data_IF_666554348272
#
_entry.id   IF_666554348272
#
_cell.length_a   1.000
_cell.length_b   1.000
_cell.length_c   1.000
_cell.angle_alpha   90.00
_cell.angle_beta   90.00
_cell.angle_gamma   90.00
#
_symmetry.space_group_name_H-M   'P 1'
#
loop_
_entity.id
_entity.type
_entity.pdbx_description
1 polymer ?
#
# COMPACT_ATOMS: atom_id res chain seq x y z
N UNK A 1 -1.44 -19.48 2.12
CA UNK A 1 -2.34 -18.78 1.41
C UNK A 1 -3.89 -19.24 2.12
N UNK A 2 -4.24 -18.37 2.45
CA UNK A 2 -5.75 -18.25 3.09
C UNK A 2 -6.56 -18.96 2.23
N UNK A 3 -7.84 -19.66 2.88
CA UNK A 3 -8.85 -20.30 1.83
C UNK A 3 -9.95 -19.10 1.33
N UNK A 4 -9.94 -19.10 -0.20
CA UNK A 4 -10.31 -18.00 -0.96
C UNK A 4 -12.73 -18.12 -0.23
N UNK A 5 -13.03 -18.62 -0.15
CA UNK A 5 -14.45 -18.61 0.63
C UNK A 5 -14.05 -17.97 1.65
N UNK A 6 -13.65 -18.38 2.49
CA UNK A 6 -12.92 -17.54 4.00
C UNK A 6 -12.82 -16.10 3.72
N UNK A 7 -12.15 -15.83 3.04
CA UNK A 7 -11.48 -14.31 2.67
C UNK A 7 -12.75 -13.35 1.95
N UNK A 8 -13.72 -14.81 1.42
CA UNK A 8 -14.72 -13.44 0.62
C UNK A 8 -16.08 -13.10 1.93
N UNK A 9 -15.80 -14.38 2.99
CA UNK A 9 -16.77 -14.19 3.84
C UNK A 9 -16.43 -13.27 4.43
N UNK A 10 -14.86 -13.02 5.38
CA UNK A 10 -14.55 -12.08 6.23
C UNK A 10 -14.67 -10.40 5.77
N UNK A 11 -14.04 -10.69 4.46
CA UNK A 11 -14.39 -9.01 3.79
C UNK A 11 -15.79 -8.94 3.72
N UNK A 12 -17.11 -9.59 3.31
CA UNK A 12 -18.46 -8.93 3.19
C UNK A 12 -19.20 -9.10 4.02
N UNK A 13 -18.65 -9.88 5.55
CA UNK A 13 -19.37 -9.39 6.77
C UNK A 13 -18.95 -8.26 7.31
N UNK A 14 -17.34 -7.66 7.09
CA UNK A 14 -17.02 -6.70 7.13
C UNK A 14 -17.24 -5.46 6.34
N UNK A 15 -17.99 -5.67 4.96
CA UNK A 15 -17.98 -4.61 4.45
C UNK A 15 -19.16 -3.91 4.56
N UNK A 16 -20.34 -5.33 4.94
CA UNK A 16 -22.25 -4.84 5.46
C UNK A 16 -22.04 -3.96 6.51
N UNK A 17 -21.35 -4.60 7.35
CA UNK A 17 -21.10 -3.39 8.77
C UNK A 17 -20.49 -1.91 8.50
N UNK A 18 -19.48 -1.88 7.30
CA UNK A 18 -18.90 -0.90 7.11
C UNK A 18 -20.12 0.24 6.57
N UNK A 19 -20.65 -0.36 5.29
CA UNK A 19 -21.70 0.58 4.84
C UNK A 19 -23.06 0.56 5.27
N UNK A 20 -23.27 -0.32 6.28
CA UNK A 20 -24.58 -0.05 7.51
C UNK A 20 -24.00 1.45 7.94
N UNK A 21 -23.08 1.43 8.56
CA UNK A 21 -22.15 2.79 9.82
C UNK A 21 -22.77 3.72 8.49
N UNK A 22 -22.14 3.94 7.37
CA UNK A 22 -22.01 5.08 6.55
C UNK A 22 -23.20 5.30 5.61
N UNK A 23 -24.15 4.58 6.22
CA UNK A 23 -25.69 5.01 5.46
C UNK A 23 -26.33 5.51 6.82
N UNK A 24 -25.75 5.26 8.29
CA UNK A 24 -26.58 6.12 9.47
C UNK A 24 -26.03 7.27 9.62
N UNK A 25 -24.56 7.24 9.42
CA UNK A 25 -23.97 8.50 9.57
C UNK A 25 -23.84 9.64 8.81
N UNK A 26 -24.69 9.87 7.07
CA UNK A 26 -25.10 10.68 6.38
C UNK A 26 -26.37 10.41 5.40
N UNK A 27 -27.45 11.08 5.86
CA UNK A 27 -28.59 10.39 4.98
C UNK A 27 -28.39 10.94 3.58
N UNK A 28 -27.96 12.58 4.06
CA UNK A 28 -28.08 13.48 2.70
C UNK A 28 -26.12 13.71 2.56
N UNK A 29 -26.08 12.49 1.74
CA UNK A 29 -24.66 12.39 0.33
C UNK A 29 -24.91 12.85 -0.72
N UNK A 30 -23.90 13.70 -1.62
CA UNK A 30 -23.29 14.02 -2.34
C UNK A 30 -23.33 12.73 -3.21
N UNK A 31 -23.65 12.77 -4.63
CA UNK A 31 -23.41 11.03 -5.66
C UNK A 31 -21.15 11.04 -5.29
N UNK A 32 -20.93 12.22 -5.57
CA UNK A 32 -19.46 12.40 -4.82
C UNK A 32 -19.15 11.46 -4.00
N UNK A 33 -19.32 12.05 -2.59
CA UNK A 33 -19.05 11.64 -1.52
C UNK A 33 -19.47 10.13 -1.25
N UNK A 34 -20.77 9.62 -1.82
CA UNK A 34 -21.39 8.33 -1.84
C UNK A 34 -20.18 7.45 -2.16
N UNK A 35 -19.74 7.90 -3.64
CA UNK A 35 -18.78 7.34 -4.10
C UNK A 35 -17.42 6.83 -3.40
N UNK A 36 -16.94 7.73 -2.63
CA UNK A 36 -15.68 8.31 -2.17
C UNK A 36 -15.62 7.16 -0.56
N UNK A 37 -17.26 7.70 0.09
CA UNK A 37 -17.38 6.67 1.38
C UNK A 37 -17.55 4.79 1.04
N UNK A 38 -18.20 4.34 0.16
CA UNK A 38 -18.08 3.04 -0.80
C UNK A 38 -16.82 2.97 -0.70
N UNK A 39 -15.68 3.86 -1.10
CA UNK A 39 -14.70 2.76 -1.92
C UNK A 39 -13.75 2.79 -0.28
N UNK A 40 -14.06 3.66 0.82
CA UNK A 40 -13.16 4.12 2.13
C UNK A 40 -13.68 2.75 2.81
N UNK A 41 -15.09 2.70 2.68
CA UNK A 41 -15.69 1.35 3.71
C UNK A 41 -14.73 0.24 2.59
N UNK A 42 -14.44 -0.18 1.52
CA UNK A 42 -14.11 -1.32 1.25
C UNK A 42 -12.89 -1.35 1.35
N UNK A 43 -12.24 -0.44 1.51
CA UNK A 43 -10.71 0.21 1.54
C UNK A 43 -10.35 -1.05 3.20
N UNK A 44 -11.03 0.06 4.09
CA UNK A 44 -11.22 -0.23 5.98
C UNK A 44 -11.82 -1.85 6.06
N UNK A 45 -12.83 -2.18 5.17
CA UNK A 45 -13.21 -3.94 5.24
C UNK A 45 -12.28 -4.74 4.91
N UNK A 46 -11.26 -4.94 3.54
CA UNK A 46 -10.10 -5.14 3.47
C UNK A 46 -9.23 -4.89 4.33
N UNK A 47 -8.94 -4.28 5.20
CA UNK A 47 -7.50 -4.06 6.09
C UNK A 47 -8.19 -4.68 7.62
N UNK A 48 -9.40 -4.86 7.43
CA UNK A 48 -9.97 -4.89 8.89
C UNK A 48 -9.92 -6.74 8.87
N UNK A 49 -10.14 -7.21 7.77
CA UNK A 49 -10.42 -8.20 7.34
C UNK A 49 -9.10 -8.78 7.91
N UNK A 50 -7.93 -7.92 7.42
CA UNK A 50 -6.88 -8.92 7.62
C UNK A 50 -6.18 -8.41 8.78
N UNK A 51 -6.94 -7.89 9.57
CA UNK A 51 -6.97 -7.71 11.44
C UNK A 51 -5.36 -6.89 11.23
N UNK A 52 -5.13 -5.70 9.98
CA UNK A 52 -4.46 -4.65 10.32
C UNK A 52 -2.57 -5.50 10.34
N UNK A 53 -3.03 -6.93 9.84
CA UNK A 53 -1.53 -7.31 10.68
C UNK A 53 -0.35 -7.39 9.48
N UNK A 54 -0.61 -7.00 8.06
CA UNK A 54 -0.06 -6.37 6.63
C UNK A 54 0.32 -4.90 6.97
N UNK A 55 1.72 -4.67 5.94
CA UNK A 55 1.96 -3.42 5.60
C UNK A 55 0.93 -2.83 4.64
N UNK A 56 -0.17 -3.13 3.89
CA UNK A 56 -0.78 -2.60 3.24
C UNK A 56 -2.39 -2.33 3.91
N UNK A 57 -2.23 -3.56 4.58
CA UNK A 57 -3.78 -3.33 5.60
C UNK A 57 -3.49 -2.04 6.31
N UNK A 58 -2.34 -2.13 7.13
CA UNK A 58 -1.95 -0.72 8.11
C UNK A 58 -1.84 0.82 7.28
N UNK A 59 -1.53 0.46 6.27
CA UNK A 59 -1.27 1.82 5.09
C UNK A 59 -2.45 2.09 4.60
N UNK A 60 -3.53 1.39 4.34
CA UNK A 60 -5.30 1.78 4.14
C UNK A 60 -6.06 2.25 5.71
N UNK A 61 -5.54 1.97 6.55
CA UNK A 61 -6.22 2.44 7.84
C UNK A 61 -5.59 3.81 7.98
N UNK A 62 -4.15 3.94 7.73
CA UNK A 62 -3.71 5.35 8.26
C UNK A 62 -4.21 6.05 7.05
N UNK A 63 -4.09 5.83 5.81
CA UNK A 63 -4.57 6.58 4.52
C UNK A 63 -6.15 7.25 5.11
N UNK A 64 -6.82 6.43 5.59
CA UNK A 64 -8.15 6.61 5.65
C UNK A 64 -8.00 7.57 7.13
N UNK A 65 -7.67 7.34 7.92
CA UNK A 65 -7.44 8.61 8.71
C UNK A 65 -6.99 10.12 8.54
N UNK A 66 -6.30 10.13 7.34
CA UNK A 66 -5.43 11.28 7.12
C UNK A 66 -6.47 12.43 7.01
N UNK A 67 -7.53 12.31 6.69
CA UNK A 67 -8.63 13.33 6.30
C UNK A 67 -9.55 13.17 7.76
N UNK A 68 -9.80 14.39 8.03
CA UNK A 68 -11.00 14.62 9.71
C UNK A 68 -12.25 13.87 9.65
N UNK A 69 -12.77 14.11 8.04
CA UNK A 69 -14.22 13.61 7.84
C UNK A 69 -13.74 11.87 7.85
N UNK A 70 -12.76 11.49 7.38
CA UNK A 70 -13.04 10.03 6.97
C UNK A 70 -12.15 9.45 8.06
N UNK A 71 -11.86 10.24 9.06
CA UNK A 71 -11.33 9.60 10.38
C UNK A 71 -12.53 9.38 11.12
N UNK A 72 -13.59 9.94 11.40
CA UNK A 72 -15.06 10.00 12.24
C UNK A 72 -15.52 8.37 11.18
N UNK A 73 -15.49 8.69 10.17
CA UNK A 73 -16.08 7.09 9.14
C UNK A 73 -15.25 6.12 9.83
N UNK A 74 -13.67 5.84 9.56
CA UNK A 74 -13.03 4.90 10.20
C UNK A 74 -13.16 4.50 11.36
N UNK A 75 -13.19 5.19 12.13
CA UNK A 75 -13.32 5.00 14.20
C UNK A 75 -14.69 4.16 14.14
N UNK A 76 -15.96 5.03 13.05
CA UNK A 76 -16.51 3.95 13.16
C UNK A 76 -16.91 2.77 12.94
N UNK A 77 -16.35 2.32 11.18
CA UNK A 77 -16.33 1.07 10.84
C UNK A 77 -15.01 0.21 11.41
N UNK A 78 -14.06 0.36 12.07
CA UNK A 78 -13.42 -0.40 12.84
C UNK A 78 -14.12 -0.78 14.16
N UNK A 79 -15.09 0.17 14.80
CA UNK A 79 -15.40 0.06 16.18
C UNK A 79 -14.42 -0.56 17.02
N UNK A 80 -15.00 -0.42 18.39
CA UNK A 80 -14.11 -0.47 19.49
C UNK A 80 -13.16 -1.24 19.30
N UNK A 81 -13.61 -2.92 18.75
CA UNK A 81 -12.68 -3.62 18.89
C UNK A 81 -11.34 -3.87 18.11
N UNK A 82 -11.62 -2.16 17.56
CA UNK A 82 -10.15 -2.09 16.48
C UNK A 82 -9.07 -1.03 17.45
N UNK A 83 -9.35 -0.57 18.78
CA UNK A 83 -8.86 -0.27 19.68
C UNK A 83 -7.87 -0.06 19.66
N UNK A 84 -7.32 -1.73 19.89
CA UNK A 84 -6.26 -2.44 19.76
C UNK A 84 -5.50 -2.27 18.83
N UNK A 85 -5.86 -2.35 17.56
CA UNK A 85 -5.14 -2.55 16.37
C UNK A 85 -4.90 -0.54 16.18
N UNK A 86 -5.56 0.00 16.47
CA UNK A 86 -5.33 1.75 16.74
C UNK A 86 -3.85 2.82 17.42
N UNK A 87 -4.38 1.70 18.35
CA UNK A 87 -2.98 1.82 19.57
C UNK A 87 -1.96 1.18 19.16
N UNK A 88 -1.85 -0.14 18.08
CA UNK A 88 -0.38 -0.30 17.97
C UNK A 88 -0.43 0.03 16.83
N UNK A 89 -0.96 0.49 15.73
CA UNK A 89 -0.58 1.39 14.93
C UNK A 89 0.00 3.11 15.56
N UNK A 90 -0.44 3.46 16.28
CA UNK A 90 0.13 4.55 17.35
C UNK A 90 1.50 4.50 17.72
N UNK A 91 1.87 3.18 17.97
CA UNK A 91 3.10 3.15 19.03
C UNK A 91 4.20 2.71 17.99
N UNK A 92 3.55 2.30 17.00
CA UNK A 92 5.07 2.10 15.91
C UNK A 92 5.56 3.54 15.32
N UNK A 93 6.86 3.61 15.07
CA UNK A 93 7.03 5.17 14.68
C UNK A 93 7.18 4.74 13.22
N UNK A 94 5.92 5.20 12.45
CA UNK A 94 6.43 5.34 11.11
C UNK A 94 7.65 6.43 11.20
N UNK A 95 8.39 5.80 10.28
CA UNK A 95 9.38 6.87 10.42
C UNK A 95 8.87 7.74 8.67
N UNK A 96 8.37 8.63 9.23
CA UNK A 96 8.17 9.89 8.45
C UNK A 96 9.80 10.49 8.18
N UNK A 97 10.57 10.18 7.33
CA UNK A 97 11.21 11.05 6.62
C UNK A 97 10.74 11.94 6.03
N UNK A 98 11.39 12.95 6.77
CA UNK A 98 10.98 14.51 5.83
C UNK A 98 11.86 14.69 5.01
N UNK A 99 11.17 15.10 3.82
CA UNK A 99 12.44 15.42 2.91
C UNK A 99 13.37 16.41 2.94
N UNK A 100 14.79 15.36 3.37
CA UNK A 100 15.75 16.62 3.81
C UNK A 100 16.39 16.68 2.18
N UNK A 101 15.85 18.01 1.45
CA UNK A 101 16.38 18.61 0.43
C UNK A 101 17.98 17.92 0.53
N UNK A 102 18.09 17.42 -0.50
CA UNK A 102 19.75 16.96 -0.84
C UNK A 102 20.07 18.38 -1.64
N UNK A 103 21.16 18.80 -0.99
CA UNK A 103 21.86 19.97 -0.68
C UNK A 103 22.71 19.79 -1.91
N UNK A 104 23.07 20.05 -3.04
CA UNK A 104 23.98 19.71 -4.11
C UNK A 104 25.29 19.65 -3.70
N UNK A 105 26.28 18.27 -3.75
CA UNK A 105 27.10 18.18 -3.62
C UNK A 105 28.28 18.64 -4.63
N UNK A 106 28.55 19.62 -4.11
CA UNK A 106 29.50 20.86 -5.33
C UNK A 106 30.47 19.75 -5.76
N UNK A 107 30.77 19.30 -6.97
CA UNK A 107 31.89 18.56 -7.56
C UNK A 107 32.92 19.30 -7.66
N UNK A 108 34.23 18.85 -6.43
CA UNK A 108 35.46 18.84 -6.88
C UNK A 108 35.78 18.49 -7.84
N UNK A 109 36.11 19.03 -8.92
CA UNK A 109 37.11 18.48 -10.32
C UNK A 109 38.59 18.47 -9.63
N UNK A 110 38.78 17.19 -9.30
CA UNK A 110 40.13 16.87 -9.36
C UNK A 110 40.65 16.48 -10.43
N UNK A 111 42.07 17.07 -11.17
CA UNK A 111 42.32 16.68 -12.01
C UNK A 111 43.78 15.61 -11.12
N UNK A 112 43.56 14.49 -11.88
CA UNK A 112 44.63 13.73 -12.00
C UNK A 112 44.95 13.07 -13.54
N UNK A 113 46.17 13.63 -13.65
CA UNK A 113 46.35 13.34 -15.19
C UNK A 113 47.14 12.19 -15.07
N UNK A 114 47.74 11.32 -15.60
CA UNK A 114 48.65 10.29 -16.80
C UNK A 114 48.61 9.41 -15.90
N UNK A 115 48.16 8.23 -16.56
CA UNK A 115 49.11 6.77 -16.61
C UNK A 115 48.36 6.08 -16.10
N UNK A 116 47.91 4.92 -16.18
CA UNK A 116 47.94 3.56 -16.21
C UNK A 116 46.63 3.10 -17.71
N UNK A 117 47.42 2.88 -18.67
CA UNK A 117 47.12 1.99 -19.78
C UNK A 117 46.25 1.15 -19.44
N UNK A 118 44.52 1.80 -20.49
CA UNK A 118 44.01 1.73 -20.49
C UNK A 118 44.00 0.08 -21.18
N UNK A 119 44.05 -0.83 -21.11
CA UNK A 119 43.80 -2.34 -21.65
C UNK A 119 42.32 -2.06 -21.53
N UNK A 120 41.17 -1.92 -22.49
CA UNK A 120 39.83 -1.87 -23.14
C UNK A 120 39.45 -3.43 -22.84
N UNK A 121 39.55 -3.88 -21.55
CA UNK A 121 38.80 -5.14 -21.13
C UNK A 121 37.15 -5.06 -21.09
N UNK A 122 37.17 -5.17 -22.51
CA UNK A 122 35.56 -5.27 -22.60
C UNK A 122 35.09 -6.09 -22.13
N UNK A 123 34.20 -4.78 -21.20
CA UNK A 123 33.16 -5.31 -20.34
C UNK A 123 32.61 -6.92 -20.20
N UNK A 124 32.67 -8.00 -19.60
CA UNK A 124 31.96 -9.46 -20.57
C UNK A 124 30.61 -9.05 -20.61
N UNK A 125 30.26 -9.32 -22.01
CA UNK A 125 28.72 -8.86 -22.33
C UNK A 125 27.83 -9.25 -20.91
N UNK A 126 27.82 -10.65 -19.74
CA UNK A 126 27.43 -10.80 -19.19
C UNK A 126 27.35 -9.87 -17.79
N UNK A 127 27.87 -9.28 -17.24
CA UNK A 127 28.19 -8.22 -16.78
C UNK A 127 27.15 -6.60 -17.08
N UNK A 128 27.29 -6.76 -18.60
CA UNK A 128 26.14 -5.95 -19.16
C UNK A 128 24.91 -6.23 -19.25
N UNK A 129 24.98 -7.02 -19.24
CA UNK A 129 23.31 -7.98 -19.18
C UNK A 129 23.17 -7.78 -17.99
N UNK A 130 23.49 -8.63 -16.89
CA UNK A 130 23.25 -8.35 -15.53
C UNK A 130 23.08 -6.52 -14.67
N UNK A 131 23.83 -6.01 -15.32
CA UNK A 131 23.78 -4.41 -14.76
C UNK A 131 22.25 -4.49 -15.34
N UNK A 132 21.62 -4.30 -16.98
CA UNK A 132 20.68 -3.81 -17.90
C UNK A 132 19.69 -4.52 -16.81
N UNK A 133 19.37 -5.90 -16.30
CA UNK A 133 18.77 -6.46 -15.96
C UNK A 133 18.04 -5.83 -14.62
N UNK A 134 19.29 -5.88 -13.48
CA UNK A 134 19.29 -4.94 -12.67
C UNK A 134 18.22 -3.80 -12.64
N UNK A 135 18.82 -3.01 -13.51
CA UNK A 135 17.96 -1.36 -13.87
C UNK A 135 16.65 -1.94 -14.12
N UNK A 136 16.28 -2.91 -14.83
CA UNK A 136 14.86 -3.09 -15.12
C UNK A 136 14.06 -3.56 -14.04
N UNK A 137 14.63 -4.84 -12.74
CA UNK A 137 13.99 -5.06 -11.72
C UNK A 137 13.79 -3.78 -10.88
N UNK A 138 14.91 -2.46 -10.71
CA UNK A 138 14.76 -1.81 -9.84
C UNK A 138 14.26 -0.93 -10.13
N UNK A 139 13.13 -0.31 -11.72
CA UNK A 139 12.49 -0.25 -12.00
C UNK A 139 10.84 -0.59 -11.90
N UNK A 140 10.69 -1.89 -12.29
CA UNK A 140 9.49 -2.06 -11.89
C UNK A 140 9.48 -2.38 -10.72
N UNK A 141 10.34 -2.76 -9.41
CA UNK A 141 10.21 -2.47 -8.32
C UNK A 141 9.74 -1.56 -7.41
N UNK A 142 10.16 -0.37 -8.00
CA UNK A 142 10.08 1.04 -8.12
C UNK A 142 8.13 1.00 -8.57
N UNK A 143 7.78 0.77 -9.38
CA UNK A 143 6.38 0.54 -10.15
C UNK A 143 5.68 0.19 -9.07
N UNK A 144 6.06 -1.05 -8.17
CA UNK A 144 5.23 -2.14 -7.60
C UNK A 144 5.10 -0.89 -6.42
N UNK A 145 6.07 -0.46 -5.94
CA UNK A 145 6.28 0.12 -4.03
C UNK A 145 5.10 0.99 -4.16
N UNK A 146 5.21 1.84 -5.59
CA UNK A 146 3.69 3.23 -5.76
C UNK A 146 2.20 2.03 -5.85
N UNK A 147 1.97 1.04 -6.19
CA UNK A 147 0.93 0.50 -6.59
C UNK A 147 0.49 -0.24 -5.30
N UNK A 148 1.30 -0.85 -4.23
CA UNK A 148 0.93 -1.44 -2.75
C UNK A 148 0.73 -0.36 -1.95
N UNK A 149 -0.30 -0.85 -1.21
CA UNK A 149 -0.60 0.69 0.31
C UNK A 149 0.42 0.33 1.08
N UNK A 150 1.50 1.29 1.25
CA UNK A 150 2.83 1.03 2.17
C UNK A 150 3.83 1.00 1.48
N UNK A 151 4.01 0.33 -0.04
CA UNK A 151 5.02 -0.27 -0.69
C UNK A 151 6.43 0.67 -0.60
N UNK A 152 6.14 2.11 -0.99
CA UNK A 152 7.41 2.54 -0.51
C UNK A 152 8.27 2.48 0.46
N UNK A 153 8.13 1.61 1.80
CA UNK A 153 8.77 1.36 3.07
C UNK A 153 9.12 0.23 2.74
N UNK A 154 8.38 -0.22 2.03
CA UNK A 154 9.05 -2.11 1.99
C UNK A 154 10.70 -2.40 1.92
N UNK A 155 10.82 -3.77 1.79
CA UNK A 155 11.99 -4.37 1.68
C UNK A 155 11.75 -5.15 0.03
N UNK A 156 12.56 -5.61 -0.60
CA UNK A 156 12.01 -6.18 -1.64
C UNK A 156 11.20 -7.78 -1.89
N UNK A 157 11.71 -8.29 -0.39
CA UNK A 157 11.23 -9.34 -0.05
C UNK A 157 9.57 -9.37 0.38
N UNK A 158 9.61 -8.73 1.57
CA UNK A 158 8.15 -8.39 2.00
C UNK A 158 7.15 -7.62 1.38
N UNK A 159 7.65 -6.56 -0.21
CA UNK A 159 6.94 -5.89 -1.25
C UNK A 159 5.76 -7.58 -1.89
N UNK A 160 6.92 -8.42 -2.17
CA UNK A 160 6.41 -9.43 -3.09
C UNK A 160 5.57 -10.31 -2.26
N UNK A 161 5.47 -10.85 -1.14
CA UNK A 161 4.37 -11.26 0.01
C UNK A 161 2.96 -10.62 0.02
N UNK A 162 3.54 -9.01 0.50
CA UNK A 162 2.45 -7.89 0.35
C UNK A 162 1.54 -8.04 -0.49
N UNK A 163 2.34 -7.91 -1.92
CA UNK A 163 1.59 -8.13 -3.30
C UNK A 163 0.69 -8.97 -3.39
N UNK A 164 1.12 -10.26 -3.41
CA UNK A 164 0.49 -11.64 -3.28
C UNK A 164 -0.86 -11.70 -2.50
N UNK A 165 -0.69 -11.58 -1.35
CA UNK A 165 -1.85 -11.28 -0.45
C UNK A 165 -2.81 -9.94 -0.82
N UNK A 166 -2.04 -8.71 -1.18
CA UNK A 166 -2.97 -8.08 -1.77
C UNK A 166 -4.07 -7.79 -2.83
N UNK A 167 -3.46 -8.69 -3.66
CA UNK A 167 -3.76 -9.27 -4.88
C UNK A 167 -5.04 -10.24 -4.77
N UNK A 168 -5.15 -11.00 -3.78
CA UNK A 168 -6.09 -11.78 -3.06
C UNK A 168 -7.23 -11.37 -2.57
N UNK A 169 -6.70 -9.80 -2.05
CA UNK A 169 -7.89 -9.31 -1.18
C UNK A 169 -8.54 -8.67 -2.59
N UNK A 170 -7.90 -7.95 -3.54
CA UNK A 170 -8.65 -7.10 -4.43
C UNK A 170 -9.52 -7.94 -5.54
N UNK A 171 -9.03 -9.24 -5.37
CA UNK A 171 -9.83 -10.36 -6.59
C UNK A 171 -10.90 -10.29 -5.73
N UNK A 172 -11.09 -10.47 -4.35
CA UNK A 172 -12.12 -10.78 -3.30
C UNK A 172 -13.02 -9.95 -3.31
N UNK A 173 -12.63 -8.49 -3.44
CA UNK A 173 -13.59 -7.03 -2.95
C UNK A 173 -14.11 -6.84 -5.02
N UNK A 174 -13.27 -7.24 -6.18
CA UNK A 174 -14.51 -6.94 -6.99
C UNK A 174 -15.20 -8.21 -7.41
N UNK A 175 -15.00 -9.59 -6.75
CA UNK A 175 -15.73 -10.49 -6.85
C UNK A 175 -17.23 -10.25 -6.25
N UNK A 176 -17.06 -9.92 -5.01
CA UNK A 176 -18.24 -9.28 -4.05
C UNK A 176 -18.63 -8.05 -4.78
N UNK A 177 -18.30 -7.13 -5.51
CA UNK A 177 -18.62 -5.75 -5.88
C UNK A 177 -19.61 -6.09 -6.87
N UNK A 178 -19.01 -7.00 -8.13
CA UNK A 178 -19.73 -8.09 -9.32
C UNK A 178 -20.80 -8.52 -8.83
N UNK A 179 -20.93 -9.77 -7.62
CA UNK A 179 -22.34 -10.33 -7.11
C UNK A 179 -23.30 -9.66 -6.61
N UNK A 180 -23.12 -7.88 -6.66
CA UNK A 180 -24.07 -6.83 -5.90
C UNK A 180 -24.60 -6.08 -6.85
N UNK A 181 -23.83 -6.00 -7.73
CA UNK A 181 -24.55 -5.45 -9.17
C UNK A 181 -25.31 -5.84 -10.26
N UNK A 182 -25.10 -7.57 -10.25
CA UNK A 182 -25.84 -8.74 -11.04
C UNK A 182 -27.65 -9.31 -10.15
N UNK A 183 -27.53 -8.57 -9.41
CA UNK A 183 -29.01 -9.09 -8.50
C UNK A 183 -30.14 -7.23 -8.18
#
# INVERSE_FOLDING_TARGET
MRNPSLLKEEFLKRWIIALRRCTSLKKNMNILERNKVVKLSADLAMASARNGTTSWSRALIANATRDNDNRILAEQILGPESEILVKRVSTMPFKTCNRRKIRSKRILKRSCSSAVRRVRKTVPRKVLANCIAKRLIQKRTHILKSLVPGGEFMDETTLMEETLDYIAYLRVQVDVMRSCTYC
#
